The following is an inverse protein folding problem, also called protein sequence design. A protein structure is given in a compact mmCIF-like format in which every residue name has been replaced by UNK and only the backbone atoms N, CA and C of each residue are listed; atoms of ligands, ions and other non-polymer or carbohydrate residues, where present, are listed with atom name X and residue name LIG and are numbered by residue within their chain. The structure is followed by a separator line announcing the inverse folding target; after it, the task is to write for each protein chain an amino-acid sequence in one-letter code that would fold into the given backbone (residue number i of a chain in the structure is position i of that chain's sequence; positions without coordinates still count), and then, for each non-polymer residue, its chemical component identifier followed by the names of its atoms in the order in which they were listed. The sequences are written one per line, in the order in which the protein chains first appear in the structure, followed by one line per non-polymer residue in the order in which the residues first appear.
data_IF_568490908045
#
_entry.id   IF_568490908045
#
_cell.length_a   1.000
_cell.length_b   1.000
_cell.length_c   1.000
_cell.angle_alpha   90.00
_cell.angle_beta   90.00
_cell.angle_gamma   90.00
#
_symmetry.space_group_name_H-M   'P 1'
#
loop_
_entity.id
_entity.type
_entity.pdbx_description
1 polymer ?
#
# COMPACT_ATOMS: atom_id res chain seq x y z
N UNK A 1 -1.79 14.93 -6.05
CA UNK A 1 -3.22 13.44 -6.30
C UNK A 1 -3.72 13.98 -5.04
N UNK A 2 -5.07 14.20 -5.92
CA UNK A 2 -6.52 14.24 -4.71
C UNK A 2 -6.48 13.07 -3.70
N UNK A 3 -6.89 13.68 -2.84
CA UNK A 3 -6.40 13.05 -1.44
C UNK A 3 -8.13 12.22 -1.12
N UNK A 4 -7.94 10.88 -1.94
CA UNK A 4 -8.72 9.95 -1.81
C UNK A 4 -8.33 9.18 -0.35
N UNK A 5 -9.06 9.12 0.61
CA UNK A 5 -9.01 8.68 2.03
C UNK A 5 -9.01 7.10 1.77
N UNK A 6 -8.21 6.18 1.67
CA UNK A 6 -8.18 5.02 1.81
C UNK A 6 -8.63 4.27 2.99
N UNK A 7 -9.47 3.69 3.09
CA UNK A 7 -9.80 2.70 3.95
C UNK A 7 -9.33 1.76 4.22
N UNK A 8 -8.93 1.04 5.36
CA UNK A 8 -8.94 -0.30 5.53
C UNK A 8 -9.45 -1.40 4.93
N UNK A 9 -8.71 -2.58 4.27
CA UNK A 9 -8.84 -3.02 3.16
C UNK A 9 -8.75 -2.95 1.92
N UNK A 10 -8.78 -1.68 1.48
CA UNK A 10 -8.12 -1.49 -0.03
C UNK A 10 -7.19 -1.96 -0.28
N UNK A 11 -7.58 -2.45 -1.78
CA UNK A 11 -6.63 -3.57 -2.40
C UNK A 11 -5.25 -2.02 -2.91
N UNK A 12 -4.55 -2.45 -2.59
CA UNK A 12 -3.23 -1.76 -3.34
C UNK A 12 -2.14 -2.46 -4.29
N UNK A 13 -1.37 -1.70 -5.09
CA UNK A 13 -0.57 -1.98 -5.68
C UNK A 13 0.72 -1.74 -5.42
N UNK A 14 2.03 -2.14 -4.81
CA UNK A 14 2.86 -1.91 -4.73
C UNK A 14 4.07 -1.41 -5.54
N UNK A 15 4.41 -0.25 -5.93
CA UNK A 15 5.05 0.15 -6.97
C UNK A 15 6.51 1.14 -7.01
N UNK A 16 6.82 0.91 -5.21
CA UNK A 16 8.32 1.73 -4.65
C UNK A 16 9.32 0.50 -5.39
N UNK A 17 10.14 1.05 -4.87
CA UNK A 17 11.93 0.34 -4.80
C UNK A 17 11.36 -0.88 -4.00
N UNK A 18 12.22 -1.95 -4.71
CA UNK A 18 12.07 -3.49 -4.14
C UNK A 18 13.13 -3.82 -3.02
N UNK A 19 12.12 -4.42 -2.26
CA UNK A 19 12.52 -4.43 -0.52
C UNK A 19 12.41 -6.30 -0.68
N UNK A 20 12.70 -6.94 0.09
CA UNK A 20 13.19 -8.28 0.91
C UNK A 20 12.12 -8.59 0.63
N UNK A 21 11.90 -9.72 -0.12
CA UNK A 21 10.51 -10.29 0.02
C UNK A 21 9.41 -10.00 -1.15
N UNK A 22 9.79 -9.03 -2.09
CA UNK A 22 8.84 -8.36 -2.72
C UNK A 22 8.85 -9.14 -3.99
N UNK A 23 7.85 -9.60 -4.43
CA UNK A 23 7.62 -10.61 -5.45
C UNK A 23 7.13 -9.48 -6.59
N UNK A 24 7.48 -9.20 -7.66
CA UNK A 24 7.29 -8.42 -8.75
C UNK A 24 6.13 -8.70 -9.72
N UNK A 25 5.74 -10.03 -9.33
CA UNK A 25 4.80 -10.88 -10.14
C UNK A 25 3.35 -10.85 -9.26
N UNK A 26 3.37 -10.37 -8.29
CA UNK A 26 2.33 -10.41 -6.98
C UNK A 26 2.66 -9.29 -5.69
N UNK A 27 2.68 -8.16 -6.29
CA UNK A 27 3.10 -6.83 -5.96
C UNK A 27 1.36 -6.02 -4.84
N UNK A 28 0.22 -7.03 -5.29
CA UNK A 28 -0.64 -6.55 -4.41
C UNK A 28 -0.47 -6.42 -2.88
N UNK A 29 -0.87 -5.71 -2.12
CA UNK A 29 -1.06 -5.62 -0.89
C UNK A 29 -2.70 -4.66 -0.49
N UNK A 30 -2.30 -4.88 0.99
CA UNK A 30 -3.78 -4.34 1.55
C UNK A 30 -3.40 -3.14 2.33
N UNK A 31 -4.30 -2.41 2.05
CA UNK A 31 -4.13 -0.66 3.05
C UNK A 31 -4.56 -1.46 4.71
N UNK A 32 -3.83 -1.02 5.68
CA UNK A 32 -4.22 -1.11 7.20
C UNK A 32 -4.37 -0.03 7.39
N UNK A 33 -3.72 1.29 7.40
CA UNK A 33 -3.70 2.50 8.22
C UNK A 33 -2.61 3.29 7.74
N UNK A 34 -3.15 4.91 7.99
CA UNK A 34 -1.82 6.24 8.20
C UNK A 34 -1.34 6.03 9.32
N UNK A 35 -0.01 6.27 9.14
CA UNK A 35 1.15 6.85 10.35
C UNK A 35 0.38 7.83 11.09
N UNK A 36 0.37 7.84 12.31
CA UNK A 36 -0.24 9.19 13.52
C UNK A 36 0.48 10.09 13.76
N UNK A 37 1.65 10.34 12.29
CA UNK A 37 2.16 11.75 12.78
C UNK A 37 1.76 12.69 10.98
N UNK A 38 1.32 11.51 9.79
CA UNK A 38 0.10 12.32 8.90
C UNK A 38 1.40 11.81 7.65
N UNK A 39 -0.23 11.16 6.60
CA UNK A 39 -0.12 11.23 5.48
C UNK A 39 1.09 10.89 4.51
N UNK A 40 2.08 10.86 4.46
CA UNK A 40 3.11 10.48 3.83
C UNK A 40 3.34 9.15 4.24
N UNK A 41 3.08 8.17 5.49
CA UNK A 41 3.43 6.82 5.54
C UNK A 41 2.48 6.13 5.91
N UNK A 42 2.51 4.91 5.24
CA UNK A 42 1.00 3.89 5.14
C UNK A 42 1.52 2.74 5.64
N UNK A 43 0.80 1.93 6.38
CA UNK A 43 0.90 0.81 7.03
C UNK A 43 0.01 -0.48 5.77
N UNK A 44 0.90 -1.38 5.35
CA UNK A 44 0.13 -2.26 4.27
C UNK A 44 0.40 -3.75 5.04
N UNK A 45 -0.70 -4.17 5.05
CA UNK A 45 -0.23 -6.42 4.66
C UNK A 45 0.28 -6.90 3.40
N UNK A 46 1.50 -6.76 3.52
CA UNK A 46 1.61 -7.69 1.93
C UNK A 46 2.09 -9.02 2.78
N UNK A 47 1.44 -10.28 1.63
CA UNK A 47 1.19 -11.34 2.04
C UNK A 47 1.65 -11.71 3.41
N UNK A 48 0.50 -11.71 4.29
CA UNK A 48 0.77 -11.70 5.58
C UNK A 48 1.68 -10.80 6.57
N UNK A 49 2.48 -9.99 5.69
CA UNK A 49 3.43 -9.31 6.78
C UNK A 49 2.93 -7.72 6.58
N UNK A 50 3.00 -7.43 7.76
CA UNK A 50 2.67 -5.82 7.95
C UNK A 50 4.04 -5.03 7.58
N UNK A 51 3.95 -4.16 6.79
CA UNK A 51 4.79 -2.95 6.22
C UNK A 51 4.88 -1.83 6.32
N UNK A 52 5.39 -1.22 6.49
CA UNK A 52 5.47 0.37 6.81
C UNK A 52 6.09 1.23 5.15
N UNK A 53 5.42 1.77 4.30
CA UNK A 53 5.90 2.08 3.02
C UNK A 53 5.18 3.36 2.86
N UNK A 54 5.71 4.52 2.31
CA UNK A 54 5.39 5.43 1.70
C UNK A 54 3.84 5.47 0.43
N UNK A 55 3.36 6.38 0.95
CA UNK A 55 1.96 6.42 0.21
C UNK A 55 2.46 7.12 -0.91
N UNK A 56 3.34 7.41 -1.76
CA UNK A 56 4.00 7.36 -2.96
C UNK A 56 4.50 6.14 -3.31
N UNK A 57 4.90 4.88 -2.92
CA UNK A 57 5.01 3.82 -3.36
C UNK A 57 3.82 3.00 -3.63
N UNK A 58 2.50 3.28 -3.12
CA UNK A 58 1.46 2.91 -3.92
C UNK A 58 0.42 3.42 -4.64
N UNK A 59 -0.11 2.18 -5.26
CA UNK A 59 -1.08 2.86 -6.37
C UNK A 59 -2.62 1.96 -5.77
N UNK A 60 -3.84 2.51 -6.43
CA UNK A 60 -4.91 2.00 -5.87
C UNK A 60 -5.24 1.12 -6.87
N UNK A 61 -5.13 -0.37 -6.46
CA UNK A 61 -5.86 -1.63 -7.47
C UNK A 61 -7.17 -1.62 -8.00
N UNK A 62 -7.17 -0.46 -8.91
CA UNK A 62 -8.55 -0.35 -9.58
C UNK A 62 -9.16 -1.63 -10.36
N UNK A 63 -8.57 -2.79 -9.91
CA UNK A 63 -9.19 -4.18 -10.30
C UNK A 63 -10.68 -3.98 -10.41
N UNK A 64 -11.69 -3.86 -11.22
CA UNK A 64 -12.61 -3.19 -11.58
C UNK A 64 -13.92 -4.22 -11.05
N UNK A 65 -14.61 -3.54 -10.44
CA UNK A 65 -16.10 -3.71 -9.87
C UNK A 65 -16.63 -4.23 -11.12
#
# INVERSE_FOLDING_TARGET
MNKQHLTAGTLLRYVGKPFEGLDPQSPQAEFLGYDSNGWTGIWINYKEEVRFVSLSDVEIDHAII
#
